data_IF_174692715790
#
_entry.id   IF_174692715790
#
_cell.length_a   1.000
_cell.length_b   1.000
_cell.length_c   1.000
_cell.angle_alpha   90.00
_cell.angle_beta   90.00
_cell.angle_gamma   90.00
#
_symmetry.space_group_name_H-M   'P 1'
#
loop_
_entity.id
_entity.type
_entity.pdbx_description
1 polymer ?
#
# COMPACT_ATOMS: atom_id res chain seq x y z
N UNK A 1 18.16 11.97 5.16
CA UNK A 1 16.73 12.23 5.83
C UNK A 1 16.98 11.57 7.55
N UNK A 2 16.37 11.72 8.31
CA UNK A 2 16.03 11.95 9.90
C UNK A 2 16.39 10.12 10.46
N UNK A 3 17.58 10.16 10.93
CA UNK A 3 18.57 8.91 11.75
C UNK A 3 17.36 8.96 13.04
N UNK A 4 16.18 7.71 13.01
CA UNK A 4 16.29 7.56 14.35
C UNK A 4 17.27 6.06 14.09
N UNK A 5 17.45 5.70 15.43
CA UNK A 5 18.61 4.70 15.78
C UNK A 5 18.16 3.57 15.37
N UNK A 6 19.07 2.33 15.02
CA UNK A 6 18.72 1.02 14.72
C UNK A 6 17.41 0.65 15.68
N UNK A 7 16.53 0.41 14.54
CA UNK A 7 15.20 -0.41 15.42
C UNK A 7 14.43 0.49 15.48
N UNK A 8 14.47 2.00 15.44
CA UNK A 8 13.08 3.29 15.62
C UNK A 8 13.14 3.63 14.19
N UNK A 9 11.71 4.10 14.18
CA UNK A 9 11.19 4.93 13.09
C UNK A 9 10.80 6.58 13.51
N UNK A 10 11.45 7.77 13.42
CA UNK A 10 10.60 8.70 13.28
C UNK A 10 9.42 8.83 12.45
N UNK A 11 8.49 9.22 12.76
CA UNK A 11 6.95 9.01 12.07
C UNK A 11 7.02 10.82 11.69
N UNK A 12 6.26 10.80 10.59
CA UNK A 12 5.27 12.09 9.98
C UNK A 12 5.14 13.39 11.07
N UNK A 13 4.54 12.68 11.77
CA UNK A 13 3.75 13.29 12.59
C UNK A 13 4.74 13.65 13.94
N UNK A 14 5.94 13.43 14.14
CA UNK A 14 6.63 13.64 14.81
C UNK A 14 7.10 12.64 15.86
N UNK A 15 6.58 11.77 16.12
CA UNK A 15 6.77 10.78 17.10
C UNK A 15 7.57 9.78 16.46
N UNK A 16 8.23 8.91 17.52
CA UNK A 16 9.18 7.70 17.41
C UNK A 16 8.57 6.71 17.56
N UNK A 17 8.77 5.26 16.91
CA UNK A 17 8.02 3.85 17.81
C UNK A 17 9.54 2.82 17.27
N UNK A 18 9.29 1.72 17.52
CA UNK A 18 10.51 0.87 17.86
C UNK A 18 9.80 -0.05 17.02
N UNK A 19 10.43 -0.92 16.14
CA UNK A 19 10.56 -1.60 15.24
C UNK A 19 9.48 -3.22 15.87
N UNK A 20 10.40 -2.91 16.93
CA UNK A 20 9.94 -4.38 17.40
C UNK A 20 8.53 -4.42 17.96
N UNK A 21 8.10 -3.36 18.25
CA UNK A 21 6.70 -3.33 18.68
C UNK A 21 5.43 -3.29 17.35
N UNK A 22 5.85 -3.18 16.10
CA UNK A 22 4.87 -3.56 15.27
C UNK A 22 4.84 -5.19 15.31
N UNK A 23 3.32 -5.71 14.93
CA UNK A 23 2.72 -6.80 14.79
C UNK A 23 2.23 -7.25 13.58
N UNK A 24 2.88 -8.78 13.04
CA UNK A 24 3.11 -8.56 11.59
C UNK A 24 1.80 -8.35 11.38
N UNK A 25 0.83 -8.83 11.55
CA UNK A 25 -0.81 -8.48 11.01
C UNK A 25 -1.12 -7.29 11.55
N UNK A 26 -0.83 -6.64 12.27
CA UNK A 26 -0.71 -4.96 12.17
C UNK A 26 -1.53 -4.10 11.06
N UNK A 27 -2.48 -3.12 11.19
CA UNK A 27 -2.57 -3.00 9.97
C UNK A 27 -2.74 -1.16 10.37
N UNK A 28 -3.11 -1.02 11.67
CA UNK A 28 -3.10 0.87 12.21
C UNK A 28 -1.82 0.51 13.18
N UNK A 29 -1.57 1.38 13.04
CA UNK A 29 -0.85 2.16 14.80
C UNK A 29 -1.53 2.97 15.43
N UNK A 30 -1.83 2.98 16.70
CA UNK A 30 -2.59 3.62 17.38
C UNK A 30 -0.99 4.96 18.02
N UNK A 31 -0.99 6.19 17.41
CA UNK A 31 0.19 6.43 17.96
C UNK A 31 -0.26 7.85 18.84
N UNK A 32 0.97 8.21 19.48
CA UNK A 32 0.45 9.22 20.76
C UNK A 32 0.39 10.72 20.40
N UNK A 33 0.79 10.79 18.77
CA UNK A 33 0.19 12.10 18.26
C UNK A 33 -1.57 12.13 18.78
N UNK A 34 -2.36 11.31 18.66
CA UNK A 34 -3.38 11.09 18.85
C UNK A 34 -4.78 10.39 17.79
N UNK A 35 -3.97 10.49 16.39
CA UNK A 35 -4.18 9.62 15.58
C UNK A 35 -4.18 8.46 15.09
N UNK A 36 -4.16 7.39 14.22
CA UNK A 36 -4.18 6.02 13.74
C UNK A 36 -3.40 6.43 12.59
N UNK A 37 -2.27 5.45 12.51
CA UNK A 37 -1.69 5.39 11.17
C UNK A 37 -1.20 4.22 10.74
N UNK A 38 -1.68 4.36 8.85
CA UNK A 38 -1.44 3.01 8.19
C UNK A 38 -0.05 2.06 8.03
N UNK A 39 -0.17 1.24 8.88
CA UNK A 39 1.14 0.10 8.51
C UNK A 39 1.03 -1.00 7.55
N UNK A 40 1.74 -0.86 7.04
CA UNK A 40 2.55 -1.57 5.55
C UNK A 40 3.53 -2.73 6.20
N UNK A 41 3.81 -4.08 5.49
CA UNK A 41 5.04 -4.40 6.00
C UNK A 41 5.06 -5.28 4.18
N UNK A 42 6.52 -5.30 3.84
CA UNK A 42 6.80 -6.16 2.46
C UNK A 42 6.08 -7.68 2.70
N UNK A 43 5.68 -7.97 3.35
CA UNK A 43 5.46 -9.40 3.50
C UNK A 43 3.75 -9.44 3.30
N UNK A 44 3.31 -8.15 3.15
CA UNK A 44 1.89 -8.47 3.31
C UNK A 44 1.30 -8.64 2.12
N UNK A 45 0.91 -9.28 1.66
CA UNK A 45 0.20 -9.25 0.06
C UNK A 45 -0.83 -8.41 -0.38
N UNK A 46 -0.75 -7.68 -1.81
CA UNK A 46 -1.46 -6.68 -2.21
C UNK A 46 -2.58 -7.40 -2.26
N UNK A 47 -3.14 -8.24 -1.76
CA UNK A 47 -4.40 -9.08 -1.76
C UNK A 47 -4.95 -8.75 -0.32
N UNK A 48 -4.59 -7.64 0.26
CA UNK A 48 -4.85 -6.86 1.65
C UNK A 48 -5.24 -5.71 0.88
N UNK A 49 -5.62 -4.92 -0.42
CA UNK A 49 -5.89 -3.96 -1.11
C UNK A 49 -6.72 -4.07 -2.16
N UNK A 50 -6.48 -5.43 -2.82
CA UNK A 50 -7.03 -5.40 -4.00
C UNK A 50 -8.05 -6.99 -4.37
N UNK A 51 -8.57 -7.48 -4.98
CA UNK A 51 -8.82 -9.28 -5.54
C UNK A 51 -7.84 -9.42 -6.12
N UNK A 52 -7.57 -11.08 -5.67
CA UNK A 52 -6.72 -12.10 -6.23
C UNK A 52 -6.84 -11.72 -7.89
N UNK A 53 -7.98 -11.57 -8.47
CA UNK A 53 -7.70 -11.12 -10.52
C UNK A 53 -7.32 -9.91 -10.49
N UNK A 54 -7.63 -8.99 -10.06
CA UNK A 54 -6.92 -7.50 -10.24
C UNK A 54 -5.15 -7.82 -10.01
N UNK A 55 -5.15 -8.27 -8.71
CA UNK A 55 -3.20 -8.56 -8.43
C UNK A 55 -2.64 -9.44 -9.39
N UNK A 56 -3.63 -10.55 -10.07
CA UNK A 56 -2.81 -11.11 -11.23
C UNK A 56 -2.62 -10.50 -12.49
N UNK A 57 -3.75 -9.61 -12.83
CA UNK A 57 -4.11 -8.63 -14.14
C UNK A 57 -2.97 -7.66 -13.70
N UNK A 58 -2.73 -6.66 -12.85
CA UNK A 58 -1.70 -5.93 -12.58
C UNK A 58 -0.23 -6.70 -12.61
N UNK A 59 -0.28 -7.95 -11.79
CA UNK A 59 1.31 -8.63 -11.80
C UNK A 59 1.63 -9.08 -13.54
N UNK A 60 0.47 -8.97 -14.73
CA UNK A 60 0.87 -9.82 -15.96
C UNK A 60 1.48 -8.06 -16.77
N UNK A 61 0.73 -7.03 -16.19
CA UNK A 61 0.72 -5.85 -16.99
C UNK A 61 1.79 -4.80 -17.19
N UNK A 62 1.92 -4.62 -15.39
CA UNK A 62 3.23 -3.62 -15.01
C UNK A 62 4.62 -4.36 -15.05
N UNK A 63 5.29 -3.46 -15.78
CA UNK A 63 6.82 -4.27 -16.04
C UNK A 63 7.30 -3.89 -14.76
N UNK A 64 7.87 -4.52 -14.05
CA UNK A 64 9.08 -4.37 -13.21
C UNK A 64 10.32 -4.17 -13.66
N UNK A 65 11.40 -3.29 -13.37
CA UNK A 65 12.61 -3.12 -13.87
C UNK A 65 13.91 -3.63 -12.77
N UNK A 66 12.92 -4.65 -11.80
CA UNK A 66 14.25 -5.10 -10.31
C UNK A 66 14.55 -6.48 -10.81
N UNK A 67 16.04 -6.83 -10.83
CA UNK A 67 15.99 -8.14 -11.02
C UNK A 67 15.57 -8.74 -9.56
N UNK A 68 15.24 -8.23 -8.09
CA UNK A 68 15.06 -8.58 -7.12
C UNK A 68 13.89 -8.40 -6.54
N UNK A 69 13.18 -7.58 -7.62
CA UNK A 69 11.71 -7.67 -7.15
C UNK A 69 10.64 -8.10 -8.90
N UNK A 70 11.13 -9.01 -9.39
CA UNK A 70 10.77 -9.11 -10.67
C UNK A 70 8.82 -9.08 -10.82
N UNK A 71 8.56 -9.68 -9.65
CA UNK A 71 6.66 -9.51 -9.72
C UNK A 71 6.25 -8.43 -8.95
N UNK A 72 4.88 -7.95 -9.61
CA UNK A 72 4.44 -7.08 -8.69
C UNK A 72 3.78 -7.43 -7.29
N UNK A 73 3.82 -6.57 -6.57
CA UNK A 73 3.74 -6.65 -5.12
C UNK A 73 3.60 -5.33 -4.44
N UNK A 74 3.70 -5.87 -2.84
CA UNK A 74 3.11 -4.45 -1.99
C UNK A 74 4.43 -3.42 -2.27
N UNK A 75 5.73 -3.62 -2.60
CA UNK A 75 6.85 -2.99 -2.28
C UNK A 75 6.57 -1.78 -3.77
N UNK A 76 5.96 -2.37 -4.77
CA UNK A 76 5.37 -1.48 -5.98
C UNK A 76 4.32 -0.47 -5.25
N UNK A 77 3.07 -1.41 -5.07
CA UNK A 77 2.12 -0.20 -4.38
C UNK A 77 2.42 0.97 -3.18
N UNK A 78 3.45 0.66 -2.11
CA UNK A 78 4.25 1.17 -1.18
C UNK A 78 4.96 2.42 -2.12
N UNK A 79 5.78 1.78 -3.39
CA UNK A 79 6.56 2.75 -4.50
C UNK A 79 5.85 4.14 -5.00
N UNK A 80 4.31 3.55 -5.47
CA UNK A 80 3.61 4.62 -6.12
C UNK A 80 3.38 5.74 -4.15
N UNK A 81 2.62 5.07 -3.48
CA UNK A 81 1.98 6.17 -2.37
C UNK A 81 3.50 6.97 -2.19
N UNK A 82 4.72 6.27 -1.99
CA UNK A 82 6.26 6.84 -1.53
C UNK A 82 6.35 8.11 -2.26
N UNK A 83 6.19 7.61 -4.12
CA UNK A 83 6.52 8.91 -5.17
C UNK A 83 5.52 10.23 -5.13
N UNK A 84 3.86 9.71 -4.74
CA UNK A 84 2.97 10.71 -4.78
C UNK A 84 2.63 11.36 -3.09
N UNK A 85 3.40 11.00 -2.26
CA UNK A 85 3.12 11.95 -0.72
C UNK A 85 4.30 11.32 0.20
N UNK A 86 5.53 11.56 -0.78
CA UNK A 86 6.65 11.35 0.50
C UNK A 86 6.89 12.02 1.00
N UNK A 87 6.45 13.14 2.10
CA UNK A 87 6.42 13.69 3.40
C UNK A 87 5.84 13.20 4.18
N UNK A 88 4.56 12.40 3.39
CA UNK A 88 3.56 11.81 4.39
C UNK A 88 3.35 10.08 5.24
N UNK A 89 4.89 9.52 4.52
CA UNK A 89 5.53 7.93 4.73
C UNK A 89 6.97 8.35 5.04
N UNK A 90 7.10 7.38 6.27
CA UNK A 90 8.25 7.03 6.75
C UNK A 90 8.41 5.70 6.70
N UNK A 91 9.87 5.13 6.33
CA UNK A 91 9.98 4.53 5.88
C UNK A 91 11.67 3.47 6.99
N UNK A 92 11.20 2.08 7.12
CA UNK A 92 13.00 1.60 7.72
C UNK A 92 12.80 0.35 6.65
N UNK A 93 14.19 0.40 6.60
CA UNK A 93 14.55 -1.13 6.26
C UNK A 93 14.99 -2.28 7.31
N UNK A 94 14.78 -3.21 7.71
CA UNK A 94 14.96 -3.98 9.00
C UNK A 94 15.37 -5.28 8.78
N UNK A 95 16.10 -5.16 7.55
CA UNK A 95 16.87 -6.35 7.27
C UNK A 95 18.14 -6.96 7.71
N UNK A 96 18.59 -6.23 8.40
CA UNK A 96 19.56 -6.60 9.80
C UNK A 96 18.67 -6.68 11.18
N UNK A 97 17.46 -6.53 11.56
CA UNK A 97 16.52 -6.79 12.78
C UNK A 97 16.20 -7.88 12.83
N UNK A 98 16.66 -9.03 13.37
CA UNK A 98 16.18 -10.60 13.34
C UNK A 98 15.19 -10.47 13.76
N UNK A 99 15.08 -9.82 14.93
CA UNK A 99 13.83 -10.05 15.86
C UNK A 99 12.50 -9.28 15.26
N UNK A 100 12.12 -8.93 14.15
CA UNK A 100 11.11 -8.06 13.85
C UNK A 100 10.28 -8.89 12.61
N UNK A 101 10.71 -9.35 11.88
CA UNK A 101 9.78 -10.70 11.08
C UNK A 101 9.56 -10.00 9.37
N UNK A 102 9.83 -8.65 9.48
CA UNK A 102 10.11 -7.51 8.32
C UNK A 102 10.93 -7.40 7.76
N UNK A 103 11.17 -7.47 6.38
CA UNK A 103 12.51 -6.46 6.04
C UNK A 103 12.08 -5.14 5.62
N UNK A 104 11.66 -5.29 5.15
CA UNK A 104 10.49 -3.50 5.11
C UNK A 104 9.27 -2.97 5.97
N UNK A 105 9.19 -1.37 6.12
CA UNK A 105 7.74 -1.34 6.92
C UNK A 105 7.59 0.33 6.11
N UNK A 106 6.15 0.06 6.14
CA UNK A 106 6.45 1.83 5.54
C UNK A 106 4.82 2.07 6.39
N UNK A 107 5.10 3.38 6.95
CA UNK A 107 3.75 3.64 8.10
C UNK A 107 3.55 5.84 7.59
N UNK A 108 2.65 5.54 7.50
CA UNK A 108 1.61 6.51 6.86
C UNK A 108 1.02 7.55 8.32
N UNK A 109 0.71 9.39 7.75
CA UNK A 109 0.35 9.85 8.57
C UNK A 109 -0.98 9.97 8.78
N UNK A 110 -1.91 8.76 7.77
CA UNK A 110 -2.89 8.82 7.37
C UNK A 110 -3.29 7.43 8.29
N UNK A 111 -4.67 7.10 8.51
CA UNK A 111 -5.05 5.83 8.76
C UNK A 111 -5.04 4.65 7.71
N UNK A 112 -5.52 3.24 8.08
CA UNK A 112 -5.27 2.33 7.06
C UNK A 112 -6.34 2.11 6.05
N UNK A 113 -8.24 2.70 6.33
CA UNK A 113 -8.80 3.07 5.97
C UNK A 113 -8.37 4.45 4.36
N UNK A 114 -7.80 5.03 4.83
CA UNK A 114 -7.66 6.21 3.84
C UNK A 114 -6.22 5.63 2.98
N UNK A 115 -5.26 5.43 3.65
CA UNK A 115 -4.24 4.52 2.78
C UNK A 115 -4.99 3.57 1.69
N UNK A 116 -5.79 3.15 2.06
CA UNK A 116 -6.82 1.46 1.11
C UNK A 116 -7.16 2.83 -0.07
N UNK A 117 -7.62 3.73 0.05
CA UNK A 117 -8.34 4.72 -0.82
C UNK A 117 -7.60 4.86 -1.88
N UNK A 118 -6.23 5.75 -0.76
CA UNK A 118 -5.13 6.26 -1.66
C UNK A 118 -4.23 5.32 -2.76
N UNK A 119 -3.99 3.86 -2.12
CA UNK A 119 -3.50 3.31 -3.56
C UNK A 119 -4.73 2.88 -4.44
N UNK A 120 -5.64 2.45 -4.14
CA UNK A 120 -6.61 2.32 -5.08
C UNK A 120 -6.93 3.40 -6.00
N UNK A 121 -7.10 4.52 -5.47
CA UNK A 121 -6.67 6.13 -6.47
C UNK A 121 -5.60 5.74 -7.41
N UNK A 122 -4.42 5.42 -6.68
CA UNK A 122 -3.28 5.84 -7.66
C UNK A 122 -2.98 4.59 -8.55
N UNK A 123 -3.72 3.18 -8.30
CA UNK A 123 -3.28 2.22 -9.33
C UNK A 123 -4.83 2.40 -10.31
N UNK A 124 -5.86 2.90 -10.25
CA UNK A 124 -6.69 3.40 -11.28
C UNK A 124 -5.80 4.94 -12.31
N UNK A 125 -5.13 5.29 -11.65
CA UNK A 125 -4.64 6.69 -12.10
C UNK A 125 -3.48 5.87 -13.03
N UNK A 126 -2.90 4.71 -12.73
CA UNK A 126 -1.53 4.21 -13.53
C UNK A 126 -2.86 3.27 -14.64
N UNK A 127 -3.91 2.94 -14.35
CA UNK A 127 -4.83 2.31 -15.76
C UNK A 127 -5.01 3.36 -16.62
N UNK A 128 -5.74 4.31 -15.90
CA UNK A 128 -5.74 5.42 -17.12
C UNK A 128 -4.85 5.66 -18.25
N UNK A 129 -3.89 6.34 -17.07
CA UNK A 129 -2.30 6.41 -17.66
C UNK A 129 -1.95 5.60 -19.05
N UNK A 130 -1.95 4.15 -18.41
CA UNK A 130 -2.02 2.82 -19.48
C UNK A 130 -2.59 3.29 -20.60
N UNK A 131 -3.87 3.35 -20.60
CA UNK A 131 -4.74 3.13 -21.28
C UNK A 131 -4.56 4.14 -22.74
N UNK A 132 -4.56 5.62 -22.14
CA UNK A 132 -4.28 6.91 -22.79
C UNK A 132 -3.38 6.38 -23.40
N UNK A 133 -1.83 6.14 -23.44
CA UNK A 133 -1.15 5.53 -24.35
C UNK A 133 -1.41 4.45 -25.11
N UNK A 134 -2.50 3.35 -25.15
CA UNK A 134 -2.44 2.60 -26.03
C UNK A 134 -3.46 3.63 -26.97
N UNK A 135 -3.24 3.23 -28.39
CA UNK A 135 -3.69 4.45 -29.56
C UNK A 135 -4.80 3.69 -29.91
N UNK A 136 -5.85 3.57 -29.17
CA UNK A 136 -7.47 2.84 -29.21
C UNK A 136 -8.37 4.04 -28.09
N UNK A 137 -8.25 5.14 -29.23
CA UNK A 137 -9.62 6.04 -28.65
C UNK A 137 -11.18 5.47 -27.96
N UNK A 138 -11.33 4.38 -28.53
CA UNK A 138 -12.91 3.24 -28.33
C UNK A 138 -11.80 2.66 -26.39
N UNK A 139 -10.98 2.53 -26.52
CA UNK A 139 -10.49 1.73 -24.97
C UNK A 139 -10.55 3.07 -24.18
N UNK A 140 -10.01 4.22 -24.43
CA UNK A 140 -10.07 5.48 -23.55
C UNK A 140 -11.55 5.67 -23.29
N UNK A 141 -12.45 5.82 -23.84
CA UNK A 141 -13.84 6.40 -24.16
C UNK A 141 -14.53 5.41 -22.98
N UNK A 142 -14.30 3.84 -23.52
CA UNK A 142 -14.84 2.92 -22.11
C UNK A 142 -14.46 3.09 -20.93
N UNK A 143 -13.04 3.11 -20.75
CA UNK A 143 -12.61 3.39 -19.39
C UNK A 143 -12.97 4.77 -18.75
N UNK A 144 -13.02 5.98 -19.20
CA UNK A 144 -13.44 7.17 -18.67
C UNK A 144 -15.17 6.67 -18.49
N UNK A 145 -15.85 5.82 -19.12
CA UNK A 145 -17.33 5.55 -18.74
C UNK A 145 -17.24 4.89 -17.54
N UNK A 146 -16.36 4.16 -17.67
CA UNK A 146 -16.31 3.01 -15.73
C UNK A 146 -16.15 4.51 -15.02
N UNK A 147 -14.85 4.91 -15.21
CA UNK A 147 -14.39 5.50 -13.69
C UNK A 147 -15.06 6.81 -13.05
N UNK A 148 -16.32 7.23 -14.29
CA UNK A 148 -17.26 8.03 -14.26
C UNK A 148 -18.15 7.49 -13.00
N UNK A 149 -18.46 5.93 -12.95
CA UNK A 149 -19.32 5.57 -12.10
C UNK A 149 -18.30 4.46 -10.60
N UNK A 150 -17.36 4.70 -10.64
CA UNK A 150 -16.35 3.90 -9.78
C UNK A 150 -16.34 5.05 -8.57
N UNK A 151 -16.50 4.27 -7.58
CA UNK A 151 -16.58 4.63 -5.95
C UNK A 151 -15.63 4.09 -5.30
N UNK A 152 -14.34 4.81 -5.41
CA UNK A 152 -13.57 4.48 -4.09
C UNK A 152 -13.54 4.35 -2.99
N UNK A 153 -14.81 4.73 -2.22
CA UNK A 153 -15.14 4.93 -1.00
C UNK A 153 -15.72 3.85 -0.53
N UNK A 154 -16.68 3.35 -1.70
CA UNK A 154 -17.35 2.24 -1.67
C UNK A 154 -17.09 1.00 -1.87
N UNK A 155 -15.90 0.94 -2.78
CA UNK A 155 -15.08 -0.35 -3.36
C UNK A 155 -13.93 -0.51 -1.75
N UNK A 156 -13.76 0.34 -1.31
CA UNK A 156 -12.82 0.43 -0.11
C UNK A 156 -13.96 -0.35 1.15
N UNK A 157 -14.44 0.42 1.29
CA UNK A 157 -15.76 -0.06 2.51
C UNK A 157 -16.07 -1.31 2.06
N UNK A 158 -16.55 -1.94 1.25
CA UNK A 158 -17.14 -3.13 0.91
C UNK A 158 -15.54 -4.16 0.73
N UNK A 159 -14.50 -4.04 0.10
CA UNK A 159 -13.83 -5.00 0.01
C UNK A 159 -12.81 -5.30 1.69
N UNK A 160 -13.27 -3.79 2.46
CA UNK A 160 -12.76 -4.63 4.16
C UNK A 160 -13.36 -4.83 5.21
N UNK A 161 -14.88 -4.47 5.06
CA UNK A 161 -16.28 -5.31 5.13
C UNK A 161 -16.53 -7.14 4.97
N UNK A 162 -15.61 -7.23 3.69
CA UNK A 162 -15.78 -8.97 2.98
C UNK A 162 -14.44 -9.27 3.80
N UNK A 163 -13.37 -9.09 3.65
CA UNK A 163 -12.07 -9.05 4.40
C UNK A 163 -12.09 -9.58 5.95
N UNK A 164 -12.60 -8.34 6.75
CA UNK A 164 -12.74 -8.63 8.26
C UNK A 164 -13.61 -9.50 8.36
N UNK A 165 -14.76 -9.79 8.03
CA UNK A 165 -15.27 -11.19 7.65
C UNK A 165 -14.83 -12.57 7.47
N UNK A 166 -13.76 -12.51 7.02
CA UNK A 166 -12.77 -13.82 6.13
C UNK A 166 -11.45 -13.16 7.09
N UNK A 167 -10.89 -13.64 8.24
CA UNK A 167 -9.71 -13.63 9.01
C UNK A 167 -9.43 -15.26 8.62
N UNK A 168 -8.99 -15.54 7.51
CA UNK A 168 -8.34 -16.65 6.99
C UNK A 168 -6.94 -17.03 7.97
N UNK A 169 -7.20 -17.89 8.89
CA UNK A 169 -6.14 -18.06 10.01
C UNK A 169 -4.30 -18.28 8.72
N UNK A 170 -3.45 -17.46 9.05
CA UNK A 170 -2.57 -17.51 8.36
C UNK A 170 -2.11 -19.03 8.93
N UNK A 171 -1.94 -19.89 8.08
CA UNK A 171 -1.39 -21.02 8.67
C UNK A 171 -0.44 -21.74 7.77
#
# INVERSE_FOLDING_TARGET
>A
MSNAGVGRLELPCGQTVALTSLDLGMRELDCDCGDSHGVVMDMHPPTRFFPEFLVETLDDVVETTSEEMPDFGTPHLMGMVMEEFPERIAVADATDEGDVGFAMVWITDFDARRLHEVIVELVVEMMEHAVSHAESDRALTEFEEQMLEFDVTEFVDQYRDERDLDPEPYV
#
